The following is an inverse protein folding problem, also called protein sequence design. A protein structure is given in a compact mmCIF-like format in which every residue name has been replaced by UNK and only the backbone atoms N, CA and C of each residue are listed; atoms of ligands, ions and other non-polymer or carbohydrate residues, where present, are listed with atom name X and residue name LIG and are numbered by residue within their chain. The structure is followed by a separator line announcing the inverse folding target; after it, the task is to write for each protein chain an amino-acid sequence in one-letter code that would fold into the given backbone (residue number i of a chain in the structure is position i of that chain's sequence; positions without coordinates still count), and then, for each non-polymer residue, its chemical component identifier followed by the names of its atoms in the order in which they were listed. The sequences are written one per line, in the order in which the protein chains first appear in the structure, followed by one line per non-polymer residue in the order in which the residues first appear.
data_IF_403853260200
#
_entry.id   IF_403853260200
#
_cell.length_a   1.000
_cell.length_b   1.000
_cell.length_c   1.000
_cell.angle_alpha   90.00
_cell.angle_beta   90.00
_cell.angle_gamma   90.00
#
_symmetry.space_group_name_H-M   'P 1'
#
loop_
_entity.id
_entity.type
_entity.pdbx_description
1 polymer ?
#
# COMPACT_ATOMS: atom_id res chain seq x y z
N UNK A 1 -4.37 15.69 13.84
CA UNK A 1 -3.58 14.68 12.84
C UNK A 1 -3.81 13.26 12.80
N UNK A 2 -4.68 12.94 14.27
CA UNK A 2 -5.61 11.44 14.00
C UNK A 2 -6.02 11.09 12.47
N UNK A 3 -6.89 11.53 11.73
CA UNK A 3 -7.14 11.18 10.41
C UNK A 3 -6.78 11.01 9.67
N UNK A 4 -5.20 11.93 9.95
CA UNK A 4 -4.74 11.89 8.40
C UNK A 4 -3.79 10.82 7.63
N UNK A 5 -3.28 10.17 9.26
CA UNK A 5 -2.15 9.23 9.08
C UNK A 5 -3.55 7.89 8.69
N UNK A 6 -4.74 7.93 8.88
CA UNK A 6 -5.58 7.19 8.47
C UNK A 6 -5.92 7.44 6.98
N UNK A 7 -6.17 8.68 6.82
CA UNK A 7 -6.75 8.80 5.14
C UNK A 7 -5.51 8.33 4.52
N UNK A 8 -4.11 8.87 4.79
CA UNK A 8 -3.11 8.13 3.88
C UNK A 8 -2.81 6.90 3.86
N UNK A 9 -3.17 5.80 4.75
CA UNK A 9 -2.74 4.76 4.88
C UNK A 9 -4.09 4.09 3.95
N UNK A 10 -5.19 4.07 4.37
CA UNK A 10 -6.56 4.16 3.34
C UNK A 10 -6.06 4.28 1.66
N UNK A 11 -5.31 5.71 1.37
CA UNK A 11 -5.25 5.66 -0.11
C UNK A 11 -4.14 5.12 -0.32
N UNK A 12 -2.99 4.58 0.15
CA UNK A 12 -1.92 3.95 0.22
C UNK A 12 -2.23 2.35 -0.05
N UNK A 13 -3.18 1.70 0.81
CA UNK A 13 -3.99 0.64 0.27
C UNK A 13 -4.54 0.28 -0.90
N UNK A 14 -5.54 1.56 -1.42
CA UNK A 14 -6.21 1.32 -2.58
C UNK A 14 -5.42 1.04 -4.10
N UNK A 15 -4.19 2.08 -3.96
CA UNK A 15 -2.90 2.32 -4.65
C UNK A 15 -2.61 1.22 -4.78
N UNK A 16 -2.18 -0.09 -3.48
CA UNK A 16 -1.91 -1.18 -3.72
C UNK A 16 -2.45 -2.30 -4.40
N UNK A 17 -4.09 -2.03 -4.25
CA UNK A 17 -4.77 -2.92 -5.06
C UNK A 17 -4.76 -2.56 -6.16
N UNK A 18 -4.66 -1.44 -6.72
CA UNK A 18 -5.03 -0.83 -8.22
C UNK A 18 -3.71 -2.08 -9.02
N UNK A 19 -2.42 -1.51 -8.84
CA UNK A 19 -1.28 -2.47 -8.79
C UNK A 19 -1.25 -3.61 -8.69
N UNK A 20 -1.66 -4.08 -7.84
CA UNK A 20 -1.83 -6.12 -7.52
C UNK A 20 -3.18 -6.23 -8.28
N UNK A 21 -3.90 -5.34 -8.69
CA UNK A 21 -5.29 -5.63 -9.92
C UNK A 21 -4.26 -5.80 -11.15
N UNK A 22 -3.82 -4.86 -11.78
CA UNK A 22 -2.77 -4.42 -12.90
C UNK A 22 -1.61 -6.02 -12.68
N UNK A 23 -0.86 -6.22 -12.10
CA UNK A 23 -0.33 -7.08 -12.09
C UNK A 23 -1.06 -8.58 -12.49
N UNK A 24 -2.42 -8.90 -11.78
CA UNK A 24 -3.16 -9.83 -12.24
C UNK A 24 -3.17 -9.99 -13.94
N UNK A 25 -3.87 -9.09 -14.03
CA UNK A 25 -4.13 -8.76 -15.42
C UNK A 25 -2.98 -9.05 -16.66
N UNK A 26 -1.58 -8.39 -16.35
CA UNK A 26 -0.98 -8.87 -17.05
C UNK A 26 -0.18 -10.25 -16.41
N UNK A 27 -0.15 -11.12 -15.71
CA UNK A 27 -0.40 -12.08 -15.66
C UNK A 27 -1.12 -13.15 -16.38
N UNK A 28 -2.11 -12.80 -16.29
CA UNK A 28 -2.86 -13.47 -17.41
C UNK A 28 -2.73 -13.13 -18.96
N UNK A 29 -2.20 -12.08 -19.14
CA UNK A 29 -1.59 -11.74 -20.76
C UNK A 29 -0.13 -12.10 -20.40
N UNK A 30 0.67 -12.98 -19.81
CA UNK A 30 1.96 -13.37 -20.00
C UNK A 30 3.18 -12.23 -19.79
N UNK A 31 2.47 -10.95 -19.66
CA UNK A 31 3.76 -10.47 -19.80
C UNK A 31 4.56 -10.11 -18.45
N UNK A 32 5.24 -10.92 -17.96
CA UNK A 32 6.20 -11.20 -16.39
C UNK A 32 6.85 -9.92 -16.33
N UNK A 33 7.29 -9.43 -17.33
CA UNK A 33 8.30 -7.82 -16.67
C UNK A 33 7.52 -6.99 -15.83
N UNK A 34 5.74 -6.33 -16.86
CA UNK A 34 5.06 -5.90 -15.78
C UNK A 34 4.65 -6.34 -14.86
N UNK A 35 4.01 -7.67 -14.78
CA UNK A 35 3.82 -8.60 -13.60
C UNK A 35 4.80 -8.27 -12.18
N UNK A 36 6.15 -8.40 -12.39
CA UNK A 36 7.01 -8.29 -11.51
C UNK A 36 7.20 -6.77 -11.17
N UNK A 37 6.66 -5.59 -12.16
CA UNK A 37 7.04 -4.36 -11.52
C UNK A 37 5.80 -4.20 -10.78
N UNK A 38 4.33 -4.41 -11.25
CA UNK A 38 3.39 -4.07 -10.77
C UNK A 38 3.21 -4.65 -9.50
N UNK A 39 3.92 -5.83 -9.39
CA UNK A 39 3.77 -6.45 -7.75
C UNK A 39 4.56 -5.37 -7.06
N UNK A 40 5.91 -4.86 -7.10
CA UNK A 40 6.78 -3.97 -6.89
C UNK A 40 5.80 -3.08 -6.36
N UNK A 41 5.35 -2.23 -7.40
CA UNK A 41 4.50 -1.14 -6.79
C UNK A 41 3.67 -1.34 -5.54
N UNK A 42 2.89 -2.42 -5.84
CA UNK A 42 2.07 -3.13 -4.99
C UNK A 42 2.36 -3.44 -3.92
N UNK A 43 3.48 -4.06 -3.65
CA UNK A 43 4.25 -4.24 -1.94
C UNK A 43 4.61 -3.02 -1.04
N UNK A 44 4.89 -1.87 -2.21
CA UNK A 44 5.85 -0.67 -1.61
C UNK A 44 4.75 0.41 -1.11
N UNK A 45 3.45 -0.09 -1.78
CA UNK A 45 2.23 0.99 -1.34
C UNK A 45 1.88 0.24 0.22
N UNK A 46 1.60 -1.17 0.01
CA UNK A 46 1.09 -1.50 1.32
C UNK A 46 1.87 -1.98 2.08
N UNK A 47 3.03 -1.89 2.19
CA UNK A 47 4.38 -1.40 3.25
C UNK A 47 4.66 0.21 3.52
N UNK A 48 4.26 1.29 2.85
CA UNK A 48 3.86 2.31 3.48
C UNK A 48 2.67 2.53 4.51
N UNK A 49 1.25 1.98 3.62
CA UNK A 49 0.46 1.61 4.54
C UNK A 49 0.20 1.46 5.96
N UNK A 50 1.01 0.22 6.03
CA UNK A 50 1.56 -0.48 7.06
C UNK A 50 2.49 0.49 8.42
N UNK A 51 3.28 1.41 7.92
CA UNK A 51 4.24 2.17 8.16
C UNK A 51 3.21 3.07 8.66
N UNK A 52 2.49 3.73 8.19
CA UNK A 52 1.92 4.61 8.63
C UNK A 52 0.79 4.93 9.51
N UNK A 53 0.46 3.44 9.66
CA UNK A 53 -0.68 2.80 10.70
C UNK A 53 0.13 2.41 12.05
N UNK A 54 1.34 1.74 11.77
CA UNK A 54 2.71 1.95 12.93
C UNK A 54 2.92 3.40 13.70
N UNK A 55 3.13 4.38 12.67
CA UNK A 55 2.83 5.66 13.22
C UNK A 55 2.29 6.32 14.01
N UNK A 56 0.85 6.12 13.31
CA UNK A 56 -0.61 6.53 14.08
C UNK A 56 -0.66 5.96 15.81
N UNK A 57 -0.21 4.20 15.72
CA UNK A 57 -0.51 3.61 16.97
C UNK A 57 0.90 4.37 17.92
N UNK A 58 2.07 4.53 17.42
CA UNK A 58 2.86 4.97 18.48
C UNK A 58 2.58 6.48 19.09
N UNK A 59 2.04 7.39 17.88
CA UNK A 59 1.61 8.56 18.42
C UNK A 59 0.30 8.33 19.30
N UNK A 60 -0.55 7.43 19.43
CA UNK A 60 -1.27 7.00 20.26
C UNK A 60 -0.93 6.91 21.69
N UNK A 61 -0.46 5.75 22.08
CA UNK A 61 0.96 5.81 22.66
C UNK A 61 1.67 6.55 23.51
N UNK A 62 2.01 7.82 22.85
CA UNK A 62 2.97 8.98 23.46
C UNK A 62 2.00 9.62 24.17
N UNK A 63 1.22 9.85 23.76
CA UNK A 63 -0.24 10.87 24.04
C UNK A 63 -1.51 10.80 25.05
N UNK A 64 -1.27 9.20 26.05
CA UNK A 64 -1.47 8.83 26.79
C UNK A 64 -1.05 8.82 27.97
#
# INVERSE_FOLDING_TARGET
MKNKFVLFGIVAILISLIFGGVAYQQLVAENMDEVYLNIGYSTLFLSIAVYLWHMKDEKQKNNS
#
